data_IF_582798690570
#
_entry.id   IF_582798690570
#
_cell.length_a   1.000
_cell.length_b   1.000
_cell.length_c   1.000
_cell.angle_alpha   90.00
_cell.angle_beta   90.00
_cell.angle_gamma   90.00
#
_symmetry.space_group_name_H-M   'P 1'
#
loop_
_entity.id
_entity.type
_entity.pdbx_description
1 polymer ?
#
# COMPACT_ATOMS: atom_id res chain seq x y z
N UNK A 1 36.42 -55.26 15.63
CA UNK A 1 36.70 -53.92 14.48
C UNK A 1 35.83 -53.61 13.73
N UNK A 2 34.37 -53.13 13.92
CA UNK A 2 33.95 -52.52 12.72
C UNK A 2 34.16 -51.39 11.90
N UNK A 3 33.97 -51.09 11.12
CA UNK A 3 34.42 -50.08 10.21
C UNK A 3 33.15 -48.85 10.12
N UNK A 4 33.67 -47.59 10.55
CA UNK A 4 32.49 -46.79 10.49
C UNK A 4 32.19 -46.46 8.51
N UNK A 5 30.49 -46.52 8.58
CA UNK A 5 30.12 -46.02 7.26
C UNK A 5 29.83 -44.56 7.25
N UNK A 6 30.02 -43.53 6.36
CA UNK A 6 29.64 -42.34 6.09
C UNK A 6 28.30 -42.21 5.71
N UNK A 7 27.94 -41.09 6.76
CA UNK A 7 26.52 -41.06 6.52
C UNK A 7 26.28 -39.58 5.90
N UNK A 8 26.19 -39.51 4.66
CA UNK A 8 25.47 -38.37 3.63
C UNK A 8 24.50 -38.34 3.85
N UNK A 9 23.77 -36.91 3.49
CA UNK A 9 22.40 -36.60 3.47
C UNK A 9 21.47 -36.25 4.72
N UNK A 10 21.43 -35.25 5.25
CA UNK A 10 20.43 -34.39 5.23
C UNK A 10 20.80 -32.74 5.41
N UNK A 11 20.15 -32.10 3.90
CA UNK A 11 19.16 -31.11 3.70
C UNK A 11 18.73 -30.13 4.64
N UNK A 12 19.01 -29.36 4.16
CA UNK A 12 18.84 -28.36 3.25
C UNK A 12 18.15 -28.21 3.27
N UNK A 13 17.25 -27.11 4.00
CA UNK A 13 15.87 -26.35 3.93
C UNK A 13 15.25 -25.57 5.38
N UNK A 14 16.33 -24.18 5.45
CA UNK A 14 15.69 -23.17 6.08
C UNK A 14 16.01 -21.64 5.53
N UNK A 15 16.27 -21.62 4.65
CA UNK A 15 16.76 -20.22 4.16
C UNK A 15 15.64 -19.54 3.55
N UNK A 16 14.51 -20.02 3.42
CA UNK A 16 13.85 -19.57 1.98
C UNK A 16 12.69 -18.77 3.26
N UNK A 17 12.85 -18.20 4.21
CA UNK A 17 11.96 -17.17 4.95
C UNK A 17 12.21 -15.58 4.60
N UNK A 18 13.13 -15.70 4.27
CA UNK A 18 14.09 -14.29 3.61
C UNK A 18 13.51 -13.49 2.39
N UNK A 19 13.38 -14.52 1.12
CA UNK A 19 13.08 -14.09 -0.67
C UNK A 19 11.72 -13.50 -0.36
N UNK A 20 10.74 -13.61 0.31
CA UNK A 20 9.12 -13.32 0.25
C UNK A 20 9.23 -11.90 0.36
N UNK A 21 10.26 -11.42 1.52
CA UNK A 21 10.15 -10.05 2.02
C UNK A 21 10.74 -8.87 0.45
N UNK A 22 11.39 -9.40 -0.12
CA UNK A 22 11.74 -9.14 -1.48
C UNK A 22 11.32 -8.80 -2.70
N UNK A 23 10.07 -9.75 -2.45
CA UNK A 23 8.96 -10.32 -4.01
C UNK A 23 8.03 -8.93 -4.25
N UNK A 24 7.80 -8.25 -3.06
CA UNK A 24 6.85 -7.33 -2.83
C UNK A 24 7.95 -6.25 -3.35
N UNK A 25 8.19 -6.17 -4.92
CA UNK A 25 8.45 -4.95 -5.69
C UNK A 25 7.25 -4.29 -5.60
N UNK A 26 7.63 -2.76 -4.92
CA UNK A 26 7.57 -1.13 -4.92
C UNK A 26 6.72 -1.35 -5.95
N UNK A 27 5.74 -1.16 -6.23
CA UNK A 27 4.99 -0.86 -6.83
C UNK A 27 4.39 0.17 -6.58
N UNK A 28 4.41 1.43 -7.93
CA UNK A 28 4.60 2.83 -7.25
C UNK A 28 2.75 2.58 -7.01
N UNK A 29 2.18 2.94 -5.45
CA UNK A 29 0.78 2.81 -5.38
C UNK A 29 0.47 4.21 -5.92
N UNK A 30 0.82 5.43 -6.14
CA UNK A 30 0.33 6.28 -7.13
C UNK A 30 0.37 6.38 -8.47
N UNK A 31 -0.55 6.81 -9.07
CA UNK A 31 -2.16 7.34 -8.70
C UNK A 31 -3.04 6.60 -8.28
N UNK A 32 -2.75 5.13 -8.69
CA UNK A 32 -4.18 3.79 -8.66
C UNK A 32 -4.29 3.54 -7.12
N UNK A 33 -4.09 3.54 -6.82
CA UNK A 33 -4.30 3.31 -4.72
C UNK A 33 -4.98 4.32 -4.05
N UNK A 34 -6.12 4.19 -3.18
CA UNK A 34 -6.73 5.23 -2.60
C UNK A 34 -5.52 5.91 -1.18
N UNK A 35 -4.33 6.05 -1.74
CA UNK A 35 -3.46 7.04 -0.83
C UNK A 35 -3.42 7.99 -0.26
N UNK A 36 -4.42 8.96 -0.51
CA UNK A 36 -4.68 9.97 0.56
C UNK A 36 -5.93 9.59 1.19
N UNK A 37 -6.32 9.33 0.82
CA UNK A 37 -7.66 8.47 1.54
C UNK A 37 -6.90 8.55 2.96
N UNK A 38 -6.23 6.90 2.88
CA UNK A 38 -5.95 6.65 3.77
C UNK A 38 -4.77 7.58 4.69
N UNK A 39 -4.06 8.08 4.11
CA UNK A 39 -2.90 9.54 5.01
C UNK A 39 -4.21 10.37 5.62
N UNK A 40 -4.96 10.62 5.13
CA UNK A 40 -5.40 12.15 5.83
C UNK A 40 -6.98 11.70 6.04
N UNK A 41 -7.26 10.58 5.90
CA UNK A 41 -8.99 10.70 6.55
C UNK A 41 -9.02 9.51 7.77
N UNK A 42 -8.19 9.03 7.71
CA UNK A 42 -7.86 7.91 8.83
C UNK A 42 -6.78 8.90 9.96
N UNK A 43 -8.08 8.91 11.25
CA UNK A 43 -7.37 9.50 12.78
C UNK A 43 -5.83 8.82 12.83
N UNK A 44 -5.28 7.72 12.75
CA UNK A 44 -3.96 6.95 13.14
C UNK A 44 -2.96 7.48 12.07
N UNK A 45 -3.16 7.92 10.98
CA UNK A 45 -2.57 8.67 9.73
C UNK A 45 -1.98 9.89 10.46
N UNK A 46 -2.30 10.54 11.43
CA UNK A 46 -1.94 12.22 11.36
C UNK A 46 -0.53 12.21 11.86
N UNK A 47 -0.08 11.23 12.74
CA UNK A 47 1.58 11.01 12.47
C UNK A 47 2.30 11.59 11.33
N UNK A 48 1.48 10.68 10.48
CA UNK A 48 2.72 10.22 9.15
C UNK A 48 1.98 11.50 8.60
N UNK A 49 1.13 12.23 8.33
CA UNK A 49 0.84 13.44 7.47
C UNK A 49 1.83 14.74 8.16
N UNK A 50 2.34 14.60 9.40
CA UNK A 50 3.11 15.45 10.01
C UNK A 50 4.59 15.43 9.47
N UNK A 51 4.82 14.09 9.34
CA UNK A 51 6.13 13.52 9.08
C UNK A 51 6.12 13.71 7.15
N UNK A 52 5.29 13.67 6.63
CA UNK A 52 5.22 14.12 5.40
C UNK A 52 5.61 15.72 4.90
N UNK A 53 4.68 16.27 6.09
CA UNK A 53 4.88 17.74 5.66
C UNK A 53 6.18 18.40 6.45
N UNK A 54 6.89 18.04 7.28
CA UNK A 54 7.99 17.40 7.57
C UNK A 54 9.23 17.83 6.44
N UNK A 55 9.07 16.32 6.49
CA UNK A 55 10.05 15.53 5.42
C UNK A 55 10.37 15.88 3.82
N UNK A 56 9.43 16.94 3.71
CA UNK A 56 9.11 17.20 2.00
C UNK A 56 8.69 18.96 1.97
N UNK A 57 8.71 19.81 3.38
CA UNK A 57 8.74 21.00 4.05
C UNK A 57 7.16 21.45 2.97
N UNK A 58 6.30 20.89 3.19
CA UNK A 58 5.24 20.93 2.41
C UNK A 58 4.45 22.64 3.14
N UNK A 59 4.01 23.73 2.60
CA UNK A 59 3.02 24.62 3.51
C UNK A 59 1.66 24.29 3.84
N UNK A 60 1.18 24.65 4.52
CA UNK A 60 -0.57 24.37 5.40
C UNK A 60 -1.54 24.35 3.97
N UNK A 61 -1.08 24.79 3.09
CA UNK A 61 -1.88 25.28 1.57
C UNK A 61 -1.52 23.97 0.80
N UNK A 62 -0.62 23.94 0.63
CA UNK A 62 -0.16 22.11 -0.14
C UNK A 62 -0.68 21.16 0.25
N UNK A 63 -0.48 20.86 2.00
CA UNK A 63 -1.30 19.95 2.77
C UNK A 63 -2.79 20.07 2.48
N UNK A 64 -3.33 21.17 2.35
CA UNK A 64 -5.01 21.31 2.32
C UNK A 64 -5.48 21.10 1.07
N UNK A 65 -4.25 21.45 -0.16
CA UNK A 65 -4.60 20.90 -1.55
C UNK A 65 -4.35 19.63 -1.44
N UNK A 66 -3.62 18.95 -1.08
CA UNK A 66 -3.45 17.00 -0.89
C UNK A 66 -4.38 16.51 -0.42
N UNK A 67 -5.09 17.27 0.42
CA UNK A 67 -6.48 16.92 1.73
C UNK A 67 -7.75 17.24 0.81
N UNK A 68 -7.47 17.74 0.05
CA UNK A 68 -9.04 18.22 -1.05
C UNK A 68 -8.91 17.24 -1.80
N UNK A 69 -7.55 16.76 -2.77
CA UNK A 69 -8.01 15.72 -3.65
C UNK A 69 -8.66 14.32 -2.81
N UNK A 70 -8.48 14.15 -1.61
CA UNK A 70 -8.89 12.36 -1.14
C UNK A 70 -10.38 12.10 -1.83
N UNK A 71 -11.12 13.49 -1.59
CA UNK A 71 -12.93 13.20 -2.00
C UNK A 71 -12.59 12.47 -3.59
N UNK A 72 -11.92 13.02 -4.50
CA UNK A 72 -11.92 12.26 -6.03
C UNK A 72 -11.27 10.53 -5.76
N UNK A 73 -10.54 10.39 -4.64
CA UNK A 73 -10.25 8.91 -4.48
C UNK A 73 -12.00 8.09 -4.06
N UNK A 74 -12.30 8.46 -2.76
CA UNK A 74 -13.39 7.85 -2.29
C UNK A 74 -14.47 7.93 -3.39
N UNK A 75 -14.78 9.15 -4.07
CA UNK A 75 -15.93 8.67 -6.05
C UNK A 75 -15.35 7.37 -6.29
N UNK A 76 -13.93 6.91 -6.74
CA UNK A 76 -13.27 6.33 -7.54
C UNK A 76 -13.47 5.32 -7.01
N UNK A 77 -13.54 4.99 -5.42
CA UNK A 77 -13.49 3.71 -4.82
C UNK A 77 -15.09 2.72 -5.04
N UNK A 78 -15.85 3.94 -4.78
CA UNK A 78 -17.27 3.72 -5.16
C UNK A 78 -17.82 3.28 -6.04
N UNK A 79 -17.14 4.24 -7.18
CA UNK A 79 -17.62 3.54 -9.07
C UNK A 79 -17.00 2.02 -9.27
N UNK A 80 -15.95 1.98 -8.59
CA UNK A 80 -15.62 0.28 -8.94
C UNK A 80 -15.98 -0.71 -8.28
N UNK A 81 -17.04 -0.62 -6.92
CA UNK A 81 -18.21 -1.54 -6.50
C UNK A 81 -19.55 -1.46 -7.09
N UNK A 82 -19.86 -0.74 -8.00
CA UNK A 82 -20.89 -0.84 -8.91
C UNK A 82 -21.04 -1.74 -10.10
N UNK A 83 -19.86 -2.29 -10.54
CA UNK A 83 -19.71 -2.78 -12.00
C UNK A 83 -20.78 -4.41 -11.81
N UNK A 84 -21.47 -4.41 -12.89
CA UNK A 84 -22.34 -5.63 -12.50
C UNK A 84 -21.98 -6.57 -13.95
N UNK A 85 -21.30 -6.01 -15.06
CA UNK A 85 -21.18 -6.55 -16.36
C UNK A 85 -19.41 -6.03 -16.69
N UNK A 86 -19.16 -6.74 -17.63
CA UNK A 86 -17.95 -6.59 -18.06
C UNK A 86 -17.50 -5.53 -19.10
N UNK A 87 -18.80 -5.33 -19.71
CA UNK A 87 -19.35 -3.96 -20.71
C UNK A 87 -18.99 -2.87 -19.70
N UNK A 88 -20.05 -3.04 -18.83
CA UNK A 88 -19.48 -1.56 -17.80
C UNK A 88 -18.64 -1.82 -16.93
N UNK A 89 -17.63 -2.54 -16.82
CA UNK A 89 -16.39 -2.40 -16.37
C UNK A 89 -15.59 -2.03 -17.43
N UNK A 90 -15.15 -2.01 -18.60
CA UNK A 90 -14.66 -1.15 -19.69
C UNK A 90 -15.06 0.00 -19.61
N UNK A 91 -15.90 0.87 -19.59
CA UNK A 91 -16.48 2.03 -19.75
C UNK A 91 -15.98 2.69 -18.22
N UNK A 92 -16.11 1.83 -16.60
CA UNK A 92 -15.87 2.18 -15.93
C UNK A 92 -14.44 2.86 -15.66
N UNK A 93 -13.29 1.67 -16.24
CA UNK A 93 -11.69 1.68 -16.07
C UNK A 93 -11.41 2.79 -16.61
N UNK A 94 -12.04 3.54 -17.77
CA UNK A 94 -11.89 4.60 -19.09
C UNK A 94 -11.81 5.58 -18.40
N UNK A 95 -13.11 5.88 -17.01
CA UNK A 95 -13.80 6.96 -16.27
C UNK A 95 -12.76 6.73 -14.76
N UNK A 96 -12.30 5.84 -14.30
CA UNK A 96 -11.43 5.36 -13.07
C UNK A 96 -9.88 6.06 -13.63
N UNK A 97 -9.99 5.57 -15.15
CA UNK A 97 -8.32 5.65 -15.52
C UNK A 97 -7.92 7.57 -15.74
N UNK A 98 -9.29 7.90 -16.04
CA UNK A 98 -9.18 9.26 -16.12
C UNK A 98 -9.46 10.49 -15.11
N UNK A 99 -9.72 9.81 -14.52
CA UNK A 99 -9.74 10.20 -12.49
C UNK A 99 -8.62 10.10 -11.98
N UNK A 100 -7.76 9.17 -12.33
CA UNK A 100 -6.73 9.23 -11.96
C UNK A 100 -5.49 9.99 -12.30
N UNK A 101 -5.74 10.04 -13.87
CA UNK A 101 -4.93 11.00 -14.46
C UNK A 101 -5.09 12.42 -13.91
N UNK A 102 -6.06 13.27 -13.71
CA UNK A 102 -6.36 14.03 -13.13
C UNK A 102 -6.10 14.70 -11.66
N UNK A 103 -5.82 13.07 -10.81
CA UNK A 103 -5.48 13.40 -9.84
C UNK A 103 -3.73 13.39 -10.03
N UNK A 104 -3.32 12.87 -10.25
CA UNK A 104 -1.70 13.03 -10.74
C UNK A 104 -1.11 14.92 -11.21
N UNK A 105 -2.34 14.66 -12.04
CA UNK A 105 -2.08 16.06 -12.21
C UNK A 105 -2.28 17.21 -11.50
N UNK A 106 -3.34 17.34 -10.65
CA UNK A 106 -3.44 18.27 -9.83
C UNK A 106 -2.40 18.12 -8.60
N UNK A 107 -1.75 16.97 -8.32
CA UNK A 107 -1.27 16.67 -7.19
C UNK A 107 0.08 17.60 -7.65
N UNK A 108 0.40 17.15 -8.90
CA UNK A 108 2.04 17.81 -9.49
C UNK A 108 1.55 19.38 -9.69
N UNK A 109 0.67 19.74 -9.69
CA UNK A 109 0.49 21.28 -9.37
C UNK A 109 0.34 21.88 -8.16
N UNK A 110 0.01 21.34 -7.19
CA UNK A 110 -0.24 21.00 -5.76
C UNK A 110 1.42 21.36 -5.29
N UNK A 111 2.35 20.72 -5.76
CA UNK A 111 3.09 20.18 -4.88
C UNK A 111 4.61 20.89 -5.52
N UNK A 112 4.64 20.89 -7.27
CA UNK A 112 5.50 21.59 -8.04
C UNK A 112 6.84 20.66 -8.13
N UNK A 113 8.04 21.17 -7.65
CA UNK A 113 9.27 20.30 -7.55
C UNK A 113 9.28 19.63 -6.84
N UNK A 114 8.29 19.37 -5.74
CA UNK A 114 8.42 18.47 -4.23
C UNK A 114 7.90 17.27 -4.98
N UNK A 115 6.61 17.21 -6.22
CA UNK A 115 6.25 16.25 -6.71
C UNK A 115 7.07 14.73 -6.42
N UNK A 116 8.05 15.17 -6.97
CA UNK A 116 9.09 13.94 -7.25
C UNK A 116 9.41 13.21 -5.88
N UNK A 117 9.78 14.18 -5.27
CA UNK A 117 10.11 13.45 -3.53
C UNK A 117 9.04 13.14 -3.03
N UNK A 118 7.31 13.61 -3.49
CA UNK A 118 6.21 12.78 -3.10
C UNK A 118 6.00 11.55 -3.04
N UNK A 119 6.21 11.34 -4.61
CA UNK A 119 6.52 9.93 -5.23
C UNK A 119 7.17 9.32 -4.31
N UNK A 120 8.32 9.48 -3.91
CA UNK A 120 9.24 8.44 -3.30
C UNK A 120 8.82 8.29 -1.97
N UNK A 121 8.17 9.62 -1.36
CA UNK A 121 8.10 9.64 0.30
C UNK A 121 6.68 8.79 0.25
N UNK A 122 5.55 8.42 -0.84
CA UNK A 122 4.59 7.56 -0.93
C UNK A 122 4.64 6.17 -1.41
N UNK A 123 5.91 5.50 -2.03
CA UNK A 123 5.95 4.54 -2.09
C UNK A 123 6.82 3.91 -0.58
N UNK A 124 7.47 4.65 -0.22
CA UNK A 124 8.37 3.92 1.32
C UNK A 124 7.51 3.81 2.05
N UNK A 125 5.86 4.97 2.54
CA UNK A 125 5.15 5.05 3.45
C UNK A 125 4.22 3.54 3.37
N UNK A 126 3.67 3.56 1.87
CA UNK A 126 2.68 2.46 1.67
C UNK A 126 3.62 1.08 1.56
N UNK A 127 4.87 1.46 1.49
CA UNK A 127 5.31 -0.28 1.54
C UNK A 127 5.23 -0.82 3.44
N UNK A 128 5.65 0.38 3.74
CA UNK A 128 5.28 0.15 5.76
C UNK A 128 4.00 -0.09 5.74
N UNK A 129 2.89 0.59 5.19
CA UNK A 129 1.38 0.63 5.80
C UNK A 129 0.89 -1.06 5.06
N UNK A 130 1.25 -1.63 4.17
CA UNK A 130 0.81 -3.07 3.97
C UNK A 130 1.80 -4.18 4.27
N UNK A 131 2.61 -3.46 4.80
CA UNK A 131 3.41 -4.97 5.59
C UNK A 131 2.72 -4.90 7.01
N UNK A 132 2.52 -4.18 7.71
CA UNK A 132 2.44 -3.84 8.77
C UNK A 132 0.35 -4.47 8.86
N UNK A 133 -0.15 -4.29 7.52
CA UNK A 133 -1.77 -4.89 7.62
C UNK A 133 -1.74 -6.32 7.56
N UNK A 134 -0.58 -7.03 6.42
CA UNK A 134 -0.39 -8.24 6.37
C UNK A 134 -0.13 -8.79 7.72
N UNK A 135 0.87 -8.47 8.32
CA UNK A 135 1.06 -8.92 10.03
C UNK A 135 0.30 -8.95 11.11
N UNK A 136 -1.04 -7.86 10.99
CA UNK A 136 -2.39 -7.81 11.45
C UNK A 136 -3.23 -8.87 11.49
N UNK A 137 -2.88 -8.81 9.79
CA UNK A 137 -4.35 -10.25 9.10
C UNK A 137 -3.62 -11.74 9.87
N UNK A 138 -2.14 -12.15 9.49
CA UNK A 138 -1.65 -13.53 10.07
C UNK A 138 -1.84 -13.53 11.48
N UNK A 139 -1.55 -12.43 12.53
CA UNK A 139 -2.12 -12.50 14.16
C UNK A 139 -3.55 -13.00 14.30
N UNK A 140 -4.07 -12.36 13.53
CA UNK A 140 -5.64 -12.32 13.32
C UNK A 140 -6.25 -13.62 13.37
N UNK A 141 -5.85 -14.19 11.85
CA UNK A 141 -6.09 -15.65 11.39
C UNK A 141 -5.28 -16.97 12.43
N UNK A 142 -3.95 -16.83 12.76
CA UNK A 142 -3.63 -17.74 14.02
C UNK A 142 -4.31 -17.70 15.14
N UNK A 143 -5.11 -16.58 15.53
CA UNK A 143 -5.54 -16.51 16.95
C UNK A 143 -7.05 -17.10 16.26
N UNK A 144 -7.54 -17.27 15.54
CA UNK A 144 -8.84 -17.90 15.33
C UNK A 144 -8.95 -19.33 15.00
N UNK A 145 -7.53 -20.08 14.54
CA UNK A 145 -7.22 -21.10 14.64
C UNK A 145 -7.13 -21.78 15.83
N UNK A 146 -6.32 -20.80 16.73
CA UNK A 146 -5.82 -21.47 18.32
C UNK A 146 -7.34 -21.45 18.83
N UNK A 147 -8.37 -20.29 18.21
CA UNK A 147 -9.69 -20.47 19.48
C UNK A 147 -10.67 -21.88 18.80
N UNK A 148 -10.55 -21.82 17.34
CA UNK A 148 -10.80 -23.66 16.80
C UNK A 148 -10.46 -24.67 17.59
N UNK A 149 -9.11 -24.68 17.73
CA UNK A 149 -8.28 -25.87 18.16
C UNK A 149 -8.61 -26.01 19.60
N UNK A 150 -8.89 -24.69 20.39
CA UNK A 150 -9.32 -25.30 21.64
C UNK A 150 -10.62 -26.11 21.72
N UNK A 151 -11.61 -25.87 21.23
CA UNK A 151 -13.43 -26.31 20.84
C UNK A 151 -13.55 -27.89 20.97
#
# INVERSE_FOLDING_TARGET
MPKPRPAWWLLGGLLLAGTAIAAAVRTDPWPSSPVLTRLFALPASKSDVKQLAADLDLSAEQVQGLRQLTAGEARSAKLGEAVQSRAQAQQLNTEISAMRTEKDRKARMILGDKYAAFRIWIREWWARQVGQSRQAAELRQAAREAAQAAK
#
